data_IF_964760261052
#
_entry.id   IF_964760261052
#
_cell.length_a   1.000
_cell.length_b   1.000
_cell.length_c   1.000
_cell.angle_alpha   90.00
_cell.angle_beta   90.00
_cell.angle_gamma   90.00
#
_symmetry.space_group_name_H-M   'P 1'
#
loop_
_entity.id
_entity.type
_entity.pdbx_description
1 polymer ?
#
# COMPACT_ATOMS: atom_id res chain seq x y z
N UNK A 1 3.21 -1.01 15.10
CA UNK A 1 2.26 -1.19 14.75
C UNK A 1 0.67 -0.48 15.46
N UNK A 2 0.45 0.92 14.40
CA UNK A 2 -0.81 1.16 15.16
C UNK A 2 -1.88 1.36 13.89
N UNK A 3 -2.78 1.13 14.20
CA UNK A 3 -4.13 1.09 13.56
C UNK A 3 -5.21 1.83 14.10
N UNK A 4 -6.18 2.62 13.62
CA UNK A 4 -7.47 3.37 13.46
C UNK A 4 -8.34 2.57 12.96
N UNK A 5 -9.42 1.88 13.02
CA UNK A 5 -11.27 2.33 12.22
C UNK A 5 -12.04 3.25 12.64
N UNK A 6 -12.51 3.27 11.59
CA UNK A 6 -13.30 4.41 11.90
C UNK A 6 -14.98 3.61 11.04
N UNK A 7 -15.74 2.84 11.38
CA UNK A 7 -17.08 2.96 10.84
C UNK A 7 -18.13 3.38 11.57
N UNK A 8 -18.67 4.07 10.37
CA UNK A 8 -20.15 5.04 10.83
C UNK A 8 -21.39 5.32 9.81
N UNK A 9 -21.76 4.14 10.03
CA UNK A 9 -23.24 4.24 8.95
C UNK A 9 -22.90 3.51 7.07
N UNK A 10 -22.59 3.94 6.40
CA UNK A 10 -22.20 4.09 5.03
C UNK A 10 -20.96 4.44 4.78
N UNK A 11 -20.04 4.58 6.03
CA UNK A 11 -18.40 4.60 5.94
C UNK A 11 -17.59 3.83 6.78
N UNK A 12 -16.89 3.05 5.85
CA UNK A 12 -15.41 3.28 6.21
C UNK A 12 -14.06 3.45 5.90
N UNK A 13 -13.73 4.24 7.44
CA UNK A 13 -12.12 4.58 7.08
C UNK A 13 -11.26 4.00 8.04
N UNK A 14 -9.67 3.60 7.99
CA UNK A 14 -8.67 3.34 8.47
C UNK A 14 -7.46 3.75 8.22
N UNK A 15 -6.57 4.12 8.83
CA UNK A 15 -5.61 4.53 9.08
C UNK A 15 -4.49 3.69 9.90
N UNK A 16 -3.41 3.14 9.19
CA UNK A 16 -2.39 2.10 9.41
C UNK A 16 -1.06 2.74 9.62
N UNK A 17 -0.51 2.84 10.64
CA UNK A 17 1.10 3.71 10.68
C UNK A 17 2.15 2.36 11.42
N UNK A 18 2.89 2.05 10.33
CA UNK A 18 3.75 0.85 10.41
C UNK A 18 5.27 1.45 10.80
N UNK A 19 5.83 1.17 11.45
CA UNK A 19 7.42 1.44 11.33
C UNK A 19 8.27 0.36 12.29
N UNK A 20 9.01 0.36 11.64
CA UNK A 20 10.29 -1.12 11.97
C UNK A 20 11.75 0.14 11.68
N UNK A 21 12.46 -1.18 12.65
CA UNK A 21 14.44 -1.04 12.55
C UNK A 21 14.23 -2.24 12.59
N UNK A 22 15.39 -2.65 12.00
CA UNK A 22 16.28 -4.19 12.37
C UNK A 22 17.81 -3.95 12.70
N UNK A 23 18.21 -4.48 13.86
CA UNK A 23 19.13 -4.69 14.80
C UNK A 23 20.35 -4.49 13.94
N UNK A 24 21.70 -4.49 14.50
CA UNK A 24 22.85 -4.91 13.51
C UNK A 24 23.02 -6.73 13.26
N UNK A 25 22.24 -7.92 13.82
CA UNK A 25 22.60 -9.01 13.93
C UNK A 25 21.43 -9.12 12.95
N UNK A 26 20.75 -8.64 12.17
CA UNK A 26 19.72 -9.11 11.12
C UNK A 26 19.54 -8.57 9.96
N UNK A 27 20.36 -9.36 9.52
CA UNK A 27 20.05 -9.31 7.57
C UNK A 27 18.71 -9.53 7.66
N UNK A 28 17.81 -9.12 7.92
CA UNK A 28 16.42 -9.30 8.04
C UNK A 28 15.85 -8.70 6.53
N UNK A 29 15.43 -9.33 5.81
CA UNK A 29 14.45 -8.74 4.37
C UNK A 29 13.40 -8.44 5.13
N UNK A 30 13.31 -7.14 5.13
CA UNK A 30 11.69 -6.47 5.17
C UNK A 30 11.57 -6.06 3.44
N UNK A 31 10.52 -6.67 3.23
CA UNK A 31 9.39 -6.86 1.85
C UNK A 31 8.67 -5.64 2.10
N UNK A 32 9.11 -4.41 1.15
CA UNK A 32 8.13 -3.33 1.18
C UNK A 32 6.62 -3.93 0.77
N UNK A 33 5.40 -2.82 0.64
CA UNK A 33 4.45 -3.07 -0.24
C UNK A 33 4.44 -2.72 -1.74
N UNK A 34 5.63 -2.46 -2.03
CA UNK A 34 6.35 -2.36 -3.47
C UNK A 34 6.71 -3.84 -4.29
N UNK A 35 6.65 -4.74 -2.93
CA UNK A 35 7.36 -6.08 -3.32
C UNK A 35 8.71 -6.03 -3.50
N UNK A 36 9.55 -5.21 -2.65
CA UNK A 36 10.78 -4.95 -3.26
C UNK A 36 11.74 -5.29 -1.83
N UNK A 37 12.80 -6.15 -1.83
CA UNK A 37 13.34 -6.79 -0.62
C UNK A 37 14.65 -5.75 -0.55
N UNK A 38 14.35 -5.24 0.66
CA UNK A 38 15.18 -4.34 1.54
C UNK A 38 16.04 -5.17 2.68
N UNK A 39 17.45 -5.47 2.00
CA UNK A 39 18.14 -6.34 3.19
C UNK A 39 19.54 -4.91 3.15
N UNK A 40 19.66 -4.94 4.72
CA UNK A 40 20.71 -4.02 4.88
C UNK A 40 20.86 -4.35 6.08
N UNK A 41 21.95 -3.76 6.96
CA UNK A 41 21.97 -3.72 8.44
C UNK A 41 22.02 -2.67 8.46
N UNK A 42 20.91 -2.39 9.98
CA UNK A 42 21.06 -0.96 10.44
C UNK A 42 19.29 -0.03 9.66
N UNK A 43 18.69 -1.55 8.58
CA UNK A 43 17.59 -1.02 7.73
C UNK A 43 16.80 0.14 8.60
N UNK A 44 16.13 0.65 8.35
CA UNK A 44 14.57 1.23 8.71
C UNK A 44 13.77 1.55 7.96
N UNK A 45 12.44 1.52 8.04
CA UNK A 45 11.07 1.95 7.11
C UNK A 45 9.86 1.77 7.96
N UNK A 46 9.22 3.00 7.13
CA UNK A 46 7.84 4.07 7.83
C UNK A 46 6.91 3.36 6.57
N UNK A 47 5.81 2.76 6.82
CA UNK A 47 4.68 2.85 5.76
C UNK A 47 3.47 3.28 6.63
N UNK A 48 2.44 4.19 5.50
CA UNK A 48 1.77 4.68 6.32
C UNK A 48 0.76 4.11 5.15
N UNK A 49 -0.79 3.69 5.76
CA UNK A 49 -1.34 2.87 4.91
C UNK A 49 -2.96 3.66 5.17
N UNK A 50 -3.82 4.48 4.20
CA UNK A 50 -5.00 5.16 4.46
C UNK A 50 -5.79 4.51 4.01
N UNK A 51 -7.24 4.29 3.91
CA UNK A 51 -8.45 4.00 3.33
C UNK A 51 -9.85 4.43 3.51
N UNK A 52 -10.60 5.09 2.59
CA UNK A 52 -11.49 5.67 2.88
C UNK A 52 -12.69 5.01 1.65
N UNK A 53 -13.63 4.32 2.59
CA UNK A 53 -14.86 3.37 1.60
C UNK A 53 -16.06 4.16 2.41
N UNK A 54 -16.86 4.74 1.06
CA UNK A 54 -18.20 4.78 0.96
C UNK A 54 -19.08 4.38 0.20
N UNK A 55 -20.30 4.24 1.14
CA UNK A 55 -21.62 3.40 0.56
C UNK A 55 -22.37 4.41 0.08
N UNK A 56 -22.29 5.56 -1.01
CA UNK A 56 -23.46 6.92 -1.54
C UNK A 56 -24.50 5.88 -1.70
N UNK A 57 -24.57 4.63 -1.92
CA UNK A 57 -26.45 4.30 -2.64
C UNK A 57 -26.21 2.96 -2.31
N UNK A 58 -27.43 2.07 -2.07
CA UNK A 58 -27.75 0.53 -1.90
C UNK A 58 -26.76 -0.20 -2.61
N UNK A 59 -26.52 0.25 -4.11
CA UNK A 59 -26.75 -0.79 -5.11
C UNK A 59 -24.90 -0.09 -5.20
N UNK A 60 -24.61 1.14 -5.18
CA UNK A 60 -23.08 1.74 -5.29
C UNK A 60 -22.03 1.72 -3.77
N UNK A 61 -21.12 1.42 -4.28
CA UNK A 61 -19.51 1.48 -3.29
C UNK A 61 -18.49 2.29 -3.84
N UNK A 62 -18.09 3.13 -3.57
CA UNK A 62 -17.07 3.70 -3.95
C UNK A 62 -15.73 3.90 -2.39
N UNK A 63 -14.55 3.02 -3.01
CA UNK A 63 -13.55 3.44 -2.31
C UNK A 63 -12.24 4.22 -2.63
N UNK A 64 -11.35 4.89 -2.12
CA UNK A 64 -9.81 5.39 -1.94
C UNK A 64 -8.71 4.61 -1.27
N UNK A 65 -8.22 4.28 -1.36
CA UNK A 65 -7.04 4.00 -0.69
C UNK A 65 -5.43 4.39 -1.11
N UNK A 66 -4.72 5.07 -0.07
CA UNK A 66 -3.79 5.14 -0.22
C UNK A 66 -2.17 4.65 0.62
N UNK A 67 -1.31 4.46 0.24
CA UNK A 67 0.04 3.93 0.69
C UNK A 67 1.22 4.76 0.56
N UNK A 68 1.67 5.44 1.65
CA UNK A 68 2.92 5.91 1.48
C UNK A 68 4.41 5.30 2.15
N UNK A 69 5.35 4.82 1.64
CA UNK A 69 6.00 4.09 2.37
C UNK A 69 7.71 4.79 2.20
N UNK A 70 8.51 4.82 2.81
CA UNK A 70 9.98 5.25 3.24
C UNK A 70 10.85 4.04 3.95
N UNK A 71 12.26 3.98 2.80
CA UNK A 71 12.70 3.20 3.85
C UNK A 71 14.15 4.04 3.72
N UNK A 72 15.25 3.42 4.54
CA UNK A 72 16.60 3.72 4.39
C UNK A 72 17.18 3.04 5.58
N UNK A 73 18.59 3.68 5.86
CA UNK A 73 19.47 3.26 7.11
C UNK A 73 19.50 4.31 7.73
N UNK A 74 18.97 3.90 9.51
CA UNK A 74 19.30 4.62 10.47
C UNK A 74 20.60 4.93 11.08
N UNK A 75 21.61 3.89 10.83
CA UNK A 75 22.82 4.48 11.12
C UNK A 75 23.93 3.76 10.07
N UNK A 76 25.08 4.13 9.74
CA UNK A 76 26.36 3.76 8.91
C UNK A 76 26.67 2.29 8.75
N UNK A 77 26.33 1.81 8.05
CA UNK A 77 26.90 0.02 8.48
C UNK A 77 27.88 -0.33 7.10
N UNK A 78 28.84 0.27 6.73
CA UNK A 78 30.27 0.14 5.82
C UNK A 78 29.79 0.04 4.19
N UNK A 79 28.51 0.11 3.91
CA UNK A 79 27.59 0.15 2.46
C UNK A 79 27.06 1.29 2.55
N UNK A 80 25.90 1.26 3.39
CA UNK A 80 25.51 2.87 2.96
C UNK A 80 25.33 3.61 4.38
N UNK A 81 25.89 4.97 4.15
CA UNK A 81 25.32 6.11 5.06
C UNK A 81 23.94 6.05 5.38
N UNK A 82 23.85 6.83 7.30
CA UNK A 82 22.73 7.21 7.24
C UNK A 82 22.00 8.09 6.78
N UNK A 83 20.67 7.64 5.88
CA UNK A 83 19.66 8.38 5.05
C UNK A 83 18.61 7.50 4.82
N UNK A 84 17.74 8.06 3.83
CA UNK A 84 16.67 7.52 3.21
C UNK A 84 17.17 7.23 1.82
N UNK A 85 16.65 6.31 1.27
CA UNK A 85 17.20 5.17 -0.09
C UNK A 85 15.60 5.55 -0.90
N UNK A 86 14.67 5.34 -0.27
CA UNK A 86 13.52 5.08 -1.09
C UNK A 86 12.33 5.70 -0.69
N UNK A 87 11.57 6.27 -1.64
CA UNK A 87 10.15 6.32 -1.32
C UNK A 87 9.04 5.98 -2.67
N UNK A 88 8.15 5.34 -1.81
CA UNK A 88 6.95 4.60 -2.81
C UNK A 88 6.01 4.56 -2.26
N UNK A 89 4.80 5.07 -3.43
CA UNK A 89 3.48 5.58 -2.77
C UNK A 89 2.70 4.75 -3.67
N UNK A 90 1.06 4.22 -3.38
CA UNK A 90 0.30 3.46 -4.06
C UNK A 90 -0.70 4.39 -3.94
N UNK A 91 -1.91 4.90 -4.69
CA UNK A 91 -3.22 5.45 -4.86
C UNK A 91 -4.30 4.12 -6.00
N UNK A 92 -5.26 4.19 -5.25
CA UNK A 92 -6.07 3.10 -5.61
C UNK A 92 -7.05 3.90 -5.60
N UNK A 93 -8.08 3.82 -6.51
CA UNK A 93 -9.63 4.42 -6.48
C UNK A 93 -10.41 3.04 -7.22
N UNK A 94 -11.18 2.94 -6.42
CA UNK A 94 -12.74 1.71 -7.18
C UNK A 94 -13.86 2.34 -6.92
N UNK A 95 -14.86 1.67 -8.12
CA UNK A 95 -16.13 2.09 -7.97
C UNK A 95 -16.69 0.67 -8.60
N UNK A 96 -17.54 0.33 -7.61
CA UNK A 96 -18.37 -1.32 -7.01
C UNK A 96 -20.10 -0.72 -7.67
N UNK A 97 -20.67 -1.58 -8.33
CA UNK A 97 -22.02 -1.75 -8.89
C UNK A 97 -22.71 -3.16 -8.07
N UNK A 98 -23.55 -3.07 -7.40
CA UNK A 98 -23.94 -4.98 -6.79
C UNK A 98 -25.93 -4.21 -7.26
N UNK A 99 -25.94 -4.79 -8.62
CA UNK A 99 -26.95 -4.98 -9.81
C UNK A 99 -28.53 -5.50 -8.79
N UNK A 100 -27.51 -6.39 -7.62
CA UNK A 100 -28.94 -7.52 -7.13
C UNK A 100 -28.97 -7.28 -6.26
N UNK A 101 -28.04 -6.23 -4.84
CA UNK A 101 -27.96 -5.70 -3.57
C UNK A 101 -27.10 -6.34 -3.41
N UNK A 102 -26.24 -6.40 -2.63
CA UNK A 102 -24.51 -6.55 -1.81
C UNK A 102 -24.79 -8.41 -1.14
N UNK A 103 -26.15 -8.73 -0.84
CA UNK A 103 -26.55 -10.50 -0.37
C UNK A 103 -26.47 -10.98 -1.32
N UNK A 104 -26.28 -10.82 -2.42
CA UNK A 104 -26.60 -11.83 -3.59
C UNK A 104 -25.09 -11.81 -3.79
N UNK A 105 -23.86 -11.51 -3.09
CA UNK A 105 -22.43 -11.60 -3.33
C UNK A 105 -22.30 -11.49 -4.90
N UNK A 106 -22.87 -10.68 -5.85
CA UNK A 106 -22.55 -10.23 -7.07
C UNK A 106 -22.01 -8.68 -7.13
N UNK A 107 -20.91 -8.49 -7.74
CA UNK A 107 -20.57 -6.95 -8.36
C UNK A 107 -19.98 -6.47 -9.57
N UNK A 108 -20.17 -5.26 -9.95
CA UNK A 108 -19.29 -5.56 -11.43
C UNK A 108 -18.12 -3.82 -10.69
N UNK A 109 -17.14 -4.33 -10.82
CA UNK A 109 -16.49 -3.12 -10.49
C UNK A 109 -15.62 -2.35 -11.22
N UNK A 110 -14.79 -1.32 -11.46
CA UNK A 110 -14.28 -0.16 -11.91
C UNK A 110 -12.87 0.00 -11.54
N UNK A 111 -11.74 -0.65 -11.12
CA UNK A 111 -10.33 -0.14 -10.38
C UNK A 111 -9.92 0.31 -10.95
N UNK A 112 -8.79 1.63 -10.53
CA UNK A 112 -7.81 2.18 -10.85
C UNK A 112 -6.68 2.16 -9.91
N UNK A 113 -4.92 1.31 -10.38
CA UNK A 113 -4.46 1.80 -9.38
C UNK A 113 -2.67 2.58 -10.31
N UNK A 114 -2.45 3.19 -9.41
CA UNK A 114 -1.31 4.26 -9.75
C UNK A 114 -0.16 3.45 -8.63
N UNK A 115 1.01 3.31 -8.43
CA UNK A 115 2.43 3.01 -8.38
C UNK A 115 3.34 3.69 -8.60
N UNK A 116 4.24 4.45 -7.67
CA UNK A 116 4.61 5.36 -8.06
C UNK A 116 6.18 4.98 -6.83
N UNK A 117 7.62 4.81 -7.05
CA UNK A 117 8.92 4.54 -6.68
C UNK A 117 9.92 5.89 -7.12
N UNK A 118 10.18 6.27 -6.12
CA UNK A 118 11.38 7.22 -5.87
C UNK A 118 12.45 6.88 -5.29
N UNK A 119 13.67 6.93 -6.15
CA UNK A 119 15.03 6.34 -5.54
C UNK A 119 15.66 7.96 -4.92
N UNK A 120 16.11 8.08 -3.88
CA UNK A 120 17.60 9.21 -3.94
C UNK A 120 18.46 8.83 -4.79
N UNK A 121 19.37 9.80 -5.18
CA UNK A 121 20.71 9.94 -5.84
C UNK A 121 21.50 9.03 -5.69
N UNK A 122 21.47 8.88 -3.74
CA UNK A 122 22.66 7.40 -3.61
C UNK A 122 21.91 6.23 -4.27
N UNK A 123 20.84 6.22 -3.92
CA UNK A 123 19.86 4.82 -4.66
C UNK A 123 20.60 4.38 -6.22
N UNK A 124 20.19 5.39 -6.60
CA UNK A 124 20.24 5.48 -7.98
C UNK A 124 21.77 5.43 -8.42
N UNK A 125 23.29 6.19 -7.74
CA UNK A 125 24.01 5.79 -7.86
C UNK A 125 24.54 4.07 -7.47
N UNK A 126 23.67 2.92 -7.13
CA UNK A 126 23.94 2.03 -6.73
C UNK A 126 23.11 0.97 -7.40
N UNK A 127 22.31 1.78 -9.27
CA UNK A 127 21.56 1.03 -10.01
C UNK A 127 20.44 0.45 -10.19
N UNK A 128 19.61 1.79 -8.80
CA UNK A 128 18.29 1.65 -8.68
C UNK A 128 17.56 2.43 -10.01
N UNK A 129 16.36 2.23 -9.84
CA UNK A 129 16.02 2.79 -10.87
C UNK A 129 14.01 3.84 -10.35
N UNK A 130 13.92 4.60 -11.19
CA UNK A 130 12.20 5.20 -10.70
C UNK A 130 11.20 4.68 -11.88
N UNK A 131 10.75 3.23 -11.48
CA UNK A 131 9.57 3.24 -12.15
C UNK A 131 8.21 3.45 -11.44
N UNK A 132 7.47 3.92 -12.20
CA UNK A 132 6.29 4.02 -12.35
C UNK A 132 5.03 3.49 -13.13
N UNK A 133 3.79 2.58 -12.54
CA UNK A 133 2.91 2.08 -12.90
C UNK A 133 1.23 2.61 -13.03
N UNK A 134 0.95 2.03 -14.04
CA UNK A 134 -0.55 2.59 -14.20
C UNK A 134 -1.29 0.74 -14.61
N UNK A 135 -2.58 1.31 -13.80
CA UNK A 135 -3.24 -0.05 -13.96
C UNK A 135 -4.71 0.28 -14.42
N UNK A 136 -5.93 -0.05 -15.03
CA UNK A 136 -7.55 0.07 -14.88
C UNK A 136 -7.58 -1.16 -14.97
N UNK A 137 -8.75 -1.65 -14.22
CA UNK A 137 -8.66 -3.01 -14.60
C UNK A 137 -10.78 -2.76 -14.45
N UNK A 138 -11.34 -3.68 -14.98
CA UNK A 138 -12.48 -4.01 -15.51
C UNK A 138 -12.97 -5.11 -14.85
N UNK A 139 -13.85 -5.36 -14.03
CA UNK A 139 -14.05 -6.98 -13.20
C UNK A 139 -15.31 -7.17 -12.80
N UNK A 140 -15.87 -8.68 -12.58
CA UNK A 140 -16.57 -8.99 -12.05
C UNK A 140 -16.24 -9.79 -11.00
N UNK A 141 -16.89 -9.95 -10.11
CA UNK A 141 -16.96 -10.84 -8.86
C UNK A 141 -18.30 -11.64 -8.49
N UNK A 142 -18.31 -12.68 -8.62
CA UNK A 142 -19.21 -13.60 -7.58
C UNK A 142 -18.92 -14.34 -6.53
N UNK A 143 -19.70 -14.19 -5.43
CA UNK A 143 -18.92 -14.99 -4.48
C UNK A 143 -20.16 -16.15 -3.81
N UNK A 144 -19.80 -17.42 -4.30
CA UNK A 144 -20.83 -18.23 -3.87
C UNK A 144 -20.62 -18.85 -2.47
N UNK A 145 -21.92 -18.58 -1.83
CA UNK A 145 -22.00 -18.83 -0.55
C UNK A 145 -21.89 -20.31 -0.78
N UNK A 146 -20.90 -20.60 0.39
CA UNK A 146 -20.71 -22.27 0.79
C UNK A 146 -22.03 -22.57 1.83
N UNK A 147 -22.83 -23.19 1.86
CA UNK A 147 -23.95 -24.30 2.51
C UNK A 147 -22.99 -25.33 3.51
#
# INVERSE_FOLDING_TARGET
MCGNIYEKGPVLAYLDVLYQRSGLDNQHRITTLSNMPVTAQNAQYLTVIANFDYRFHPKWNGYVKGAYETAGVYEDNGIFTAGRYMTAWNAQGCLEWFPFEEEAGFKVFAHYVYKGFDLTDRALAIGGSKPHTQRISLGIQYIIPVL
#
